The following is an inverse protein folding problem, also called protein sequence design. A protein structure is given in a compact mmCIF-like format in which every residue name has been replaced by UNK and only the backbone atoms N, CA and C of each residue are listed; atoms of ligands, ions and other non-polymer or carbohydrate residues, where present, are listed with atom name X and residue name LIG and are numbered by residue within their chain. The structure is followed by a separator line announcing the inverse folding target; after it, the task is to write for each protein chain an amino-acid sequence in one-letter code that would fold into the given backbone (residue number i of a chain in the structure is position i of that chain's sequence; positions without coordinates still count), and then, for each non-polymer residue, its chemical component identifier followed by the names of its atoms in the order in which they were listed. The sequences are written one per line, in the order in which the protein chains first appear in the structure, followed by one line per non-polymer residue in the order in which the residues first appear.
data_IF_742479207043
#
_entry.id   IF_742479207043
#
_cell.length_a   1.000
_cell.length_b   1.000
_cell.length_c   1.000
_cell.angle_alpha   90.00
_cell.angle_beta   90.00
_cell.angle_gamma   90.00
#
_symmetry.space_group_name_H-M   'P 1'
#
loop_
_entity.id
_entity.type
_entity.pdbx_description
1 polymer ?
#
# COMPACT_ATOMS: atom_id res chain seq x y z
N UNK A 1 -6.72 8.08 -3.55
CA UNK A 1 -5.79 6.71 -3.35
C UNK A 1 -5.14 5.76 -2.38
N UNK A 2 -4.56 7.18 -1.67
CA UNK A 2 -3.68 7.12 -0.51
C UNK A 2 -4.36 7.05 0.61
N UNK A 3 -5.52 8.33 0.55
CA UNK A 3 -6.52 8.21 2.25
C UNK A 3 -7.17 6.76 1.87
N UNK A 4 -7.73 6.32 0.65
CA UNK A 4 -8.47 5.09 0.47
C UNK A 4 -7.75 3.86 1.56
N UNK A 5 -6.44 3.65 1.14
CA UNK A 5 -5.74 2.53 1.82
C UNK A 5 -5.61 2.79 3.26
N UNK A 6 -5.26 4.11 3.56
CA UNK A 6 -4.75 4.07 4.98
C UNK A 6 -6.48 3.79 5.43
N UNK A 7 -7.88 3.62 4.98
CA UNK A 7 -8.50 3.41 5.95
C UNK A 7 -9.11 2.09 5.41
N UNK A 8 -8.30 1.71 4.99
CA UNK A 8 -8.76 0.00 4.26
C UNK A 8 -7.60 -0.75 5.57
N UNK A 9 -6.97 0.12 6.00
CA UNK A 9 -5.48 -0.28 6.82
C UNK A 9 -6.44 0.36 8.44
N UNK A 10 -7.59 0.66 8.78
CA UNK A 10 -7.91 1.50 9.86
C UNK A 10 -7.15 2.30 10.57
N UNK A 11 -6.42 2.86 9.21
CA UNK A 11 -5.59 4.48 10.01
C UNK A 11 -6.40 5.91 9.16
N UNK A 12 -6.29 6.63 10.83
CA UNK A 12 -7.46 7.53 10.28
C UNK A 12 -6.66 8.84 10.31
N UNK A 13 -6.02 9.38 9.97
CA UNK A 13 -4.69 10.64 9.71
C UNK A 13 -5.54 11.90 8.97
N UNK A 14 -5.21 13.36 9.64
CA UNK A 14 -5.80 14.55 9.10
C UNK A 14 -4.92 14.90 7.76
N UNK A 15 -5.49 15.51 7.10
CA UNK A 15 -5.48 15.45 5.53
C UNK A 15 -3.54 16.21 6.17
N UNK A 16 -3.72 17.32 6.44
CA UNK A 16 -2.19 17.94 6.48
C UNK A 16 -1.15 17.22 6.84
N UNK A 17 -1.48 15.86 7.70
CA UNK A 17 -0.57 15.02 7.94
C UNK A 17 -0.17 14.17 7.04
N UNK A 18 -1.04 13.86 5.70
CA UNK A 18 -1.10 12.90 4.99
C UNK A 18 -0.14 13.66 3.83
N UNK A 19 -0.61 15.08 3.74
CA UNK A 19 0.56 15.72 2.73
C UNK A 19 1.64 15.90 3.22
N UNK A 20 1.85 15.95 4.49
CA UNK A 20 3.13 16.38 4.87
C UNK A 20 3.98 15.07 4.95
N UNK A 21 3.55 13.77 5.15
CA UNK A 21 4.42 12.21 4.47
C UNK A 21 3.81 11.91 3.03
N UNK A 22 3.36 12.23 1.74
CA UNK A 22 3.12 13.13 0.69
C UNK A 22 4.58 13.41 0.16
N UNK A 23 4.75 14.59 0.77
CA UNK A 23 5.98 15.14 0.56
C UNK A 23 7.01 14.76 0.43
N UNK A 24 7.33 14.43 1.81
CA UNK A 24 8.31 13.84 2.41
C UNK A 24 8.59 12.19 1.29
N UNK A 25 7.86 11.73 1.31
CA UNK A 25 8.25 10.63 -0.02
C UNK A 25 8.46 11.09 -1.42
N UNK A 26 7.67 12.10 -1.46
CA UNK A 26 8.40 12.81 -2.98
C UNK A 26 9.39 13.27 -2.60
N UNK A 27 9.63 14.35 -1.98
CA UNK A 27 11.34 14.82 -2.37
C UNK A 27 12.21 13.29 -2.29
N UNK A 28 11.75 12.24 -1.44
CA UNK A 28 12.66 10.72 -1.60
C UNK A 28 12.84 10.27 -2.80
N UNK A 29 11.91 10.56 -3.76
CA UNK A 29 12.17 9.46 -4.91
C UNK A 29 12.01 10.49 -6.43
N UNK A 30 11.90 11.96 -6.26
CA UNK A 30 11.93 13.01 -7.56
C UNK A 30 13.12 13.30 -7.09
N UNK A 31 14.33 12.78 -7.84
CA UNK A 31 15.29 13.88 -7.57
C UNK A 31 15.62 14.53 -9.00
N UNK A 32 14.88 14.26 -9.76
CA UNK A 32 14.65 15.65 -10.81
C UNK A 32 14.49 16.83 -10.64
N UNK A 33 12.89 16.97 -9.51
CA UNK A 33 12.23 17.63 -8.70
C UNK A 33 11.02 18.43 -9.86
N UNK A 34 10.91 17.76 -10.67
CA UNK A 34 9.59 17.97 -12.00
C UNK A 34 8.66 17.51 -11.22
N UNK A 35 8.32 17.04 -10.09
CA UNK A 35 6.99 16.74 -9.63
C UNK A 35 6.47 15.02 -9.95
N UNK A 36 7.36 14.68 -10.70
CA UNK A 36 7.09 13.15 -11.28
C UNK A 36 8.16 12.55 -10.47
N UNK A 37 7.44 11.24 -10.63
CA UNK A 37 8.83 10.13 -10.63
C UNK A 37 8.28 8.85 -11.48
N UNK A 38 9.72 9.41 -12.33
CA UNK A 38 10.27 8.28 -13.84
C UNK A 38 10.95 7.00 -12.63
N UNK A 39 10.50 5.63 -14.09
CA UNK A 39 10.78 4.63 -14.02
C UNK A 39 12.46 4.65 -13.46
N UNK A 40 13.48 5.10 -13.51
CA UNK A 40 14.55 4.83 -13.23
C UNK A 40 14.93 5.58 -12.11
N UNK A 41 14.14 6.94 -11.94
CA UNK A 41 13.73 7.35 -10.10
C UNK A 41 13.52 6.68 -9.47
N UNK A 42 12.65 5.53 -9.88
CA UNK A 42 11.89 4.52 -9.04
C UNK A 42 13.11 3.75 -8.41
N UNK A 43 13.72 3.18 -10.27
CA UNK A 43 14.65 1.83 -9.52
C UNK A 43 15.82 1.95 -8.87
N UNK A 44 15.84 3.73 -8.68
CA UNK A 44 17.27 4.07 -7.89
C UNK A 44 16.77 4.11 -6.05
N UNK A 45 15.27 5.36 -6.29
CA UNK A 45 14.88 4.74 -5.02
C UNK A 45 14.72 3.54 -4.21
N UNK A 46 14.27 2.60 -5.19
CA UNK A 46 13.63 1.09 -4.53
C UNK A 46 15.08 -0.18 -4.18
N UNK A 47 16.36 0.77 -4.98
CA UNK A 47 17.54 -0.16 -5.24
C UNK A 47 18.22 0.17 -3.47
N UNK A 48 17.80 1.70 -3.09
CA UNK A 48 17.84 2.21 -1.91
C UNK A 48 17.19 1.08 -0.67
N UNK A 49 15.93 1.06 -0.76
CA UNK A 49 15.05 0.91 -0.29
C UNK A 49 14.44 -0.61 -0.21
N UNK A 50 15.50 -1.62 -0.27
CA UNK A 50 14.40 -2.79 -1.06
C UNK A 50 13.28 -3.15 -0.56
N UNK A 51 13.16 -3.33 0.81
CA UNK A 51 12.00 -3.19 1.56
C UNK A 51 10.42 -2.68 1.14
N UNK A 52 10.53 -1.68 0.37
CA UNK A 52 9.45 -1.35 -0.33
C UNK A 52 8.67 -2.31 -1.80
N UNK A 53 9.45 -2.80 -2.10
CA UNK A 53 9.21 -3.81 -2.98
C UNK A 53 8.82 -5.47 -2.20
N UNK A 54 8.88 -5.41 -1.24
CA UNK A 54 8.83 -7.23 -0.37
C UNK A 54 7.33 -7.60 -0.68
N UNK A 55 6.27 -6.88 -1.05
CA UNK A 55 5.25 -7.59 -1.66
C UNK A 55 5.35 -8.31 -2.74
N UNK A 56 6.36 -7.87 -3.83
CA UNK A 56 6.67 -8.58 -4.99
C UNK A 56 7.63 -9.87 -4.94
N UNK A 57 7.76 -10.85 -3.45
CA UNK A 57 8.40 -11.57 -3.46
C UNK A 57 7.73 -12.31 -2.47
N UNK A 58 6.68 -13.30 -3.19
CA UNK A 58 6.14 -14.85 -2.51
C UNK A 58 7.28 -16.08 -2.31
N UNK A 59 7.51 -15.79 -0.85
CA UNK A 59 8.69 -16.54 -0.47
C UNK A 59 8.62 -18.22 -0.34
N UNK A 60 6.71 -18.53 -0.46
CA UNK A 60 6.66 -20.04 -0.39
C UNK A 60 6.55 -20.68 -1.76
N UNK A 61 6.89 -19.87 -2.87
CA UNK A 61 7.14 -20.40 -4.17
C UNK A 61 8.06 -21.05 -4.44
N UNK A 62 9.13 -20.58 -3.86
CA UNK A 62 10.60 -21.50 -3.55
C UNK A 62 10.60 -22.84 -3.20
N UNK A 63 9.42 -23.46 -2.06
CA UNK A 63 9.54 -24.36 -2.13
C UNK A 63 7.92 -25.49 -2.32
N UNK A 64 8.04 -24.92 -2.88
CA UNK A 64 5.97 -25.33 -4.20
C UNK A 64 5.91 -27.05 -4.18
N UNK A 65 7.26 -27.86 -4.10
CA UNK A 65 6.85 -29.08 -4.41
C UNK A 65 7.09 -29.49 -2.76
N UNK A 66 7.16 -29.07 -1.55
CA UNK A 66 7.01 -29.56 -0.83
C UNK A 66 6.37 -29.14 0.06
N UNK A 67 5.77 -28.00 0.13
CA UNK A 67 4.33 -27.52 1.51
C UNK A 67 3.49 -26.52 0.38
N UNK A 68 2.48 -26.78 0.86
CA UNK A 68 1.23 -25.98 0.06
C UNK A 68 0.42 -25.04 1.24
N UNK A 69 0.55 -23.74 1.12
CA UNK A 69 -0.22 -23.08 2.62
C UNK A 69 -1.49 -23.22 2.53
N UNK A 70 -2.48 -23.68 3.66
CA UNK A 70 -3.40 -23.73 3.99
C UNK A 70 -4.44 -22.31 3.45
N UNK A 71 -4.94 -22.11 2.58
CA UNK A 71 -6.22 -20.87 2.54
C UNK A 71 -7.52 -21.46 3.07
N UNK A 72 -7.86 -20.89 4.08
CA UNK A 72 -9.11 -20.39 4.45
C UNK A 72 -10.04 -19.40 4.34
N UNK A 73 -10.46 -19.48 3.73
CA UNK A 73 -11.39 -18.55 3.02
C UNK A 73 -12.48 -17.47 4.61
N UNK A 74 -12.31 -16.39 5.23
CA UNK A 74 -12.84 -15.97 5.78
C UNK A 74 -14.19 -15.26 4.76
N UNK A 75 -15.30 -16.06 5.04
CA UNK A 75 -16.32 -15.40 4.82
C UNK A 75 -17.02 -14.72 5.86
N UNK A 76 -16.86 -13.28 6.07
CA UNK A 76 -17.85 -12.51 6.68
C UNK A 76 -18.10 -11.66 5.90
N UNK A 77 -19.81 -11.93 5.96
CA UNK A 77 -20.27 -11.24 4.80
C UNK A 77 -20.73 -10.34 5.80
N UNK A 78 -20.16 -9.14 5.03
CA UNK A 78 -20.42 -7.48 5.54
C UNK A 78 -21.82 -7.23 5.14
N UNK A 79 -22.96 -8.40 5.85
CA UNK A 79 -24.27 -7.24 5.88
C UNK A 79 -24.81 -6.45 6.66
N UNK A 80 -25.27 -5.22 6.47
CA UNK A 80 -26.01 -4.70 7.08
C UNK A 80 -24.94 -3.08 7.72
N UNK A 81 -25.25 -1.70 7.78
CA UNK A 81 -26.48 -0.84 7.77
C UNK A 81 -26.22 0.17 6.39
N UNK A 82 -27.70 0.01 5.66
CA UNK A 82 -28.07 1.00 4.52
C UNK A 82 -29.09 1.21 5.44
N UNK A 83 -29.45 2.00 6.36
CA UNK A 83 -30.44 2.56 7.03
C UNK A 83 -30.63 3.56 7.78
N UNK A 84 -30.26 4.73 7.51
CA UNK A 84 -30.56 5.37 7.82
C UNK A 84 -30.56 7.12 7.06
N UNK A 85 -31.63 7.59 6.17
CA UNK A 85 -30.99 7.99 5.24
C UNK A 85 -33.06 8.81 5.08
N UNK A 86 -33.93 8.67 6.37
CA UNK A 86 -35.34 9.35 5.96
C UNK A 86 -35.82 9.37 7.12
N UNK A 87 -35.16 10.28 7.64
CA UNK A 87 -36.08 12.10 8.18
C UNK A 87 -35.35 12.96 8.90
#
# INVERSE_FOLDING_TARGET
MVIALLHESELVLSEDLIEVMVDKAFMGADRKKDGKIEIDEWKDFVSMNPSLIKNMTLPYLKDIKGTFPSFVSSCEDEESESQNLYF
#
